data_IF_278667544488
#
_entry.id   IF_278667544488
#
_cell.length_a   1.000
_cell.length_b   1.000
_cell.length_c   1.000
_cell.angle_alpha   90.00
_cell.angle_beta   90.00
_cell.angle_gamma   90.00
#
_symmetry.space_group_name_H-M   'P 1'
#
loop_
_entity.id
_entity.type
_entity.pdbx_description
1 polymer ?
#
# COMPACT_ATOMS: atom_id res chain seq x y z
N UNK A 1 7.49 -21.58 2.52
CA UNK A 1 8.39 -21.18 1.93
C UNK A 1 9.34 -20.16 1.98
N UNK A 2 10.96 -20.42 2.61
CA UNK A 2 11.77 -20.03 3.26
C UNK A 2 12.32 -18.77 2.78
N UNK A 3 12.29 -18.79 1.37
CA UNK A 3 12.95 -17.65 0.98
C UNK A 3 12.52 -16.91 -0.70
N UNK A 4 11.16 -16.67 -1.34
CA UNK A 4 10.46 -16.49 -2.00
C UNK A 4 9.77 -14.56 -1.95
N UNK A 5 9.95 -13.99 -2.56
CA UNK A 5 9.15 -12.80 -2.73
C UNK A 5 7.88 -12.95 -3.22
N UNK A 6 6.98 -12.82 -2.20
CA UNK A 6 5.66 -12.58 -2.42
C UNK A 6 4.86 -11.37 -3.15
N UNK A 7 4.79 -11.18 -4.66
CA UNK A 7 4.07 -10.00 -4.83
C UNK A 7 2.85 -10.36 -4.26
N UNK A 8 2.48 -8.59 -3.46
CA UNK A 8 0.76 -8.69 -3.11
C UNK A 8 -0.03 -7.28 -4.30
N UNK A 9 -0.43 -7.76 -4.70
CA UNK A 9 -1.40 -6.96 -6.27
C UNK A 9 -2.13 -5.86 -5.69
N UNK A 10 -2.62 -5.23 -6.33
CA UNK A 10 -4.12 -4.46 -6.16
C UNK A 10 -4.60 -4.12 -4.47
N UNK A 11 -3.37 -3.48 -3.86
CA UNK A 11 -3.75 -2.50 -2.56
C UNK A 11 -4.31 -1.75 -3.03
N UNK A 12 -5.50 -1.05 -2.51
CA UNK A 12 -6.28 -0.04 -2.77
C UNK A 12 -7.39 -0.28 -3.77
N UNK A 13 -7.55 -1.57 -4.67
CA UNK A 13 -8.46 -1.58 -6.20
C UNK A 13 -9.18 -2.71 -5.87
N UNK A 14 -8.42 -3.86 -5.12
CA UNK A 14 -9.46 -4.94 -4.62
C UNK A 14 -9.95 -5.25 -3.44
N UNK A 15 -9.90 -4.15 -2.96
CA UNK A 15 -10.49 -4.27 -1.44
C UNK A 15 -9.98 -5.14 -0.60
N UNK A 16 -8.20 -5.45 -1.12
CA UNK A 16 -7.40 -5.97 -0.16
C UNK A 16 -7.02 -4.57 0.80
N UNK A 17 -7.65 -4.64 1.83
CA UNK A 17 -6.62 -3.51 2.83
C UNK A 17 -5.54 -3.75 3.23
N UNK A 18 -4.56 -3.10 4.11
CA UNK A 18 -3.61 -3.17 4.73
C UNK A 18 -2.94 -4.26 5.68
N UNK A 19 -4.13 -5.03 6.35
CA UNK A 19 -4.07 -6.42 7.17
C UNK A 19 -3.80 -7.50 6.16
N UNK A 20 -4.43 -7.40 5.19
CA UNK A 20 -4.59 -8.30 4.20
C UNK A 20 -3.23 -8.35 3.04
N UNK A 21 -2.58 -6.94 3.07
CA UNK A 21 -1.66 -7.28 2.53
C UNK A 21 -0.15 -7.69 3.38
N UNK A 22 -0.27 -7.33 4.52
CA UNK A 22 1.15 -7.66 5.39
C UNK A 22 0.89 -9.15 5.85
N UNK A 23 0.08 -9.89 5.32
CA UNK A 23 -0.25 -11.52 5.53
C UNK A 23 0.84 -12.14 5.23
N UNK A 24 1.40 -11.74 4.18
CA UNK A 24 2.42 -12.42 3.14
C UNK A 24 3.73 -11.76 3.73
N UNK A 25 3.97 -11.12 4.39
CA UNK A 25 5.24 -10.52 5.67
C UNK A 25 5.59 -11.39 6.06
N UNK A 26 7.38 -11.87 6.44
CA UNK A 26 7.67 -12.59 7.67
C UNK A 26 7.24 -11.48 8.92
N UNK A 27 7.85 -12.46 10.16
CA UNK A 27 7.64 -11.49 11.38
C UNK A 27 8.54 -10.39 11.10
N UNK A 28 9.53 -10.35 10.83
CA UNK A 28 10.70 -9.40 10.60
C UNK A 28 9.98 -8.06 9.82
N UNK A 29 8.90 -8.50 9.18
CA UNK A 29 8.88 -7.41 8.28
C UNK A 29 9.02 -7.39 6.61
N UNK A 30 9.71 -8.48 6.63
CA UNK A 30 10.67 -8.72 4.99
C UNK A 30 9.26 -9.56 4.24
N UNK A 31 10.40 -10.07 2.95
CA UNK A 31 9.93 -11.14 2.26
C UNK A 31 8.31 -10.82 1.72
N UNK A 32 7.87 -9.66 1.56
CA UNK A 32 7.09 -9.18 0.54
C UNK A 32 6.97 -7.65 -0.09
N UNK A 33 6.51 -7.75 -1.67
CA UNK A 33 6.05 -6.55 -2.32
C UNK A 33 4.93 -6.01 -2.70
N UNK A 34 4.38 -5.16 -2.32
CA UNK A 34 3.41 -4.39 -2.52
C UNK A 34 3.10 -3.64 -3.74
N UNK A 35 3.02 -4.17 -4.79
CA UNK A 35 2.09 -2.93 -5.70
C UNK A 35 0.91 -2.51 -5.55
N UNK A 36 1.13 -1.13 -5.92
CA UNK A 36 -0.12 -0.47 -6.03
C UNK A 36 0.03 0.64 -7.52
N UNK A 37 -0.76 0.01 -8.53
CA UNK A 37 -0.38 1.04 -9.81
C UNK A 37 -1.54 1.83 -9.85
N UNK A 38 -2.81 0.96 -10.05
CA UNK A 38 -3.65 1.99 -10.54
C UNK A 38 -4.24 2.89 -9.75
N UNK A 39 -4.20 2.57 -8.18
CA UNK A 39 -4.42 3.22 -7.16
C UNK A 39 -3.91 4.22 -7.10
N UNK A 40 -2.43 4.61 -6.90
CA UNK A 40 -1.43 5.76 -6.93
C UNK A 40 -1.82 6.39 -8.19
N UNK A 41 -1.81 5.97 -9.50
CA UNK A 41 -2.61 6.42 -10.67
C UNK A 41 -3.37 7.42 -10.83
N UNK A 42 -4.23 6.75 -10.04
CA UNK A 42 -6.15 7.62 -10.56
C UNK A 42 -6.32 8.44 -8.91
N UNK A 43 -4.94 8.39 -8.23
CA UNK A 43 -5.22 9.09 -6.60
C UNK A 43 -6.01 10.20 -7.09
N UNK A 44 -5.01 10.93 -7.91
CA UNK A 44 -5.69 12.57 -7.92
C UNK A 44 -7.35 12.55 -8.63
N UNK A 45 -7.63 11.84 -9.22
CA UNK A 45 -9.08 11.24 -9.50
C UNK A 45 -10.36 11.82 -7.99
N UNK A 46 -10.06 11.56 -6.88
CA UNK A 46 -10.62 11.61 -5.65
C UNK A 46 -10.37 13.22 -5.42
N UNK A 47 -9.30 13.96 -5.63
CA UNK A 47 -9.33 14.97 -4.68
C UNK A 47 -9.62 16.27 -5.64
N UNK A 48 -10.96 16.66 -5.10
CA UNK A 48 -11.39 17.83 -5.68
C UNK A 48 -10.43 19.28 -5.12
N UNK A 49 -9.08 19.61 -4.34
CA UNK A 49 -8.76 20.49 -3.74
C UNK A 49 -7.82 20.36 -4.72
N UNK A 50 -7.06 20.29 -5.55
CA UNK A 50 -6.00 19.90 -6.63
C UNK A 50 -6.55 19.84 -7.86
N UNK A 51 -6.05 20.77 -9.04
CA UNK A 51 -6.03 20.90 -10.06
C UNK A 51 -5.62 19.58 -11.08
N UNK A 52 -5.96 19.24 -12.35
CA UNK A 52 -5.35 18.13 -12.61
C UNK A 52 -3.84 17.68 -12.90
N UNK A 53 -3.18 19.06 -13.18
CA UNK A 53 -1.67 19.38 -13.29
C UNK A 53 -0.65 19.27 -12.53
N UNK A 54 -1.73 18.97 -11.13
CA UNK A 54 -0.67 18.41 -9.46
C UNK A 54 -1.19 17.08 -9.21
N UNK A 55 -1.51 15.85 -10.50
CA UNK A 55 -1.41 14.88 -10.19
C UNK A 55 -0.61 13.84 -9.31
N UNK A 56 0.73 14.79 -10.02
CA UNK A 56 1.89 13.87 -8.60
C UNK A 56 1.59 14.04 -7.08
N UNK A 57 1.37 15.50 -7.17
CA UNK A 57 0.91 15.63 -5.51
C UNK A 57 0.06 14.67 -4.43
N UNK A 58 -1.01 14.56 -5.60
CA UNK A 58 -2.20 13.10 -5.22
C UNK A 58 -1.71 11.82 -5.25
N UNK A 59 -0.13 10.87 -6.05
CA UNK A 59 -0.16 10.32 -5.84
C UNK A 59 1.17 10.07 -4.97
N UNK A 60 1.52 11.22 -4.72
CA UNK A 60 2.51 11.34 -3.93
C UNK A 60 2.58 11.08 -2.24
N UNK A 61 0.74 11.95 -1.77
CA UNK A 61 0.14 11.87 -0.62
C UNK A 61 -0.32 10.71 -0.46
N UNK A 62 -0.79 9.45 -1.50
CA UNK A 62 -1.61 8.24 -1.48
C UNK A 62 -0.52 6.79 -1.06
N UNK A 63 0.61 7.45 -1.80
CA UNK A 63 2.26 6.42 -1.77
C UNK A 63 2.82 6.47 -0.18
N UNK A 64 2.20 7.80 0.48
CA UNK A 64 2.94 7.80 1.47
C UNK A 64 1.71 7.66 3.00
N UNK A 65 0.23 7.48 2.35
CA UNK A 65 -1.17 7.01 3.31
C UNK A 65 -0.73 5.63 2.67
N UNK A 66 -0.35 5.17 2.00
CA UNK A 66 -0.49 3.59 1.75
C UNK A 66 1.22 3.08 2.68
N UNK A 67 2.12 3.92 3.02
CA UNK A 67 3.13 3.28 3.18
C UNK A 67 2.85 3.15 5.01
N UNK A 68 2.41 4.15 5.89
CA UNK A 68 1.70 4.29 6.65
C UNK A 68 0.84 3.46 7.24
N UNK A 69 -0.08 3.04 6.52
CA UNK A 69 -1.00 2.03 6.83
C UNK A 69 -0.52 0.58 6.76
N UNK A 70 0.17 0.48 6.00
CA UNK A 70 0.95 -0.83 5.80
C UNK A 70 2.08 -0.95 6.94
N UNK A 71 2.87 -0.04 7.61
CA UNK A 71 3.63 0.13 8.62
C UNK A 71 3.26 0.02 9.81
N UNK A 72 1.41 0.51 10.02
CA UNK A 72 0.90 0.35 11.40
C UNK A 72 0.35 -1.28 11.14
N UNK A 73 -0.30 -1.39 9.93
CA UNK A 73 -0.78 -3.43 9.93
C UNK A 73 0.34 -4.06 10.44
N UNK A 74 1.67 -3.49 10.18
CA UNK A 74 2.96 -4.79 10.28
C UNK A 74 2.75 -4.81 12.22
N UNK A 75 3.18 -3.13 12.34
CA UNK A 75 3.47 -3.20 13.95
C UNK A 75 2.16 -3.97 14.53
N UNK A 76 1.04 -3.43 14.34
CA UNK A 76 -0.18 -4.14 15.39
C UNK A 76 0.14 -6.31 14.99
N UNK A 77 0.74 -6.71 14.14
CA UNK A 77 0.76 -7.86 13.75
C UNK A 77 1.71 -8.33 14.41
N UNK A 78 2.86 -7.66 15.02
CA UNK A 78 4.10 -7.91 15.74
C UNK A 78 3.84 -7.94 16.91
N UNK A 79 2.38 -7.42 17.30
CA UNK A 79 1.89 -7.19 18.98
C UNK A 79 0.80 -8.00 19.21
N UNK A 80 -0.01 -8.32 18.21
CA UNK A 80 -1.17 -9.44 18.09
C UNK A 80 -0.61 -11.01 18.54
#
# INVERSE_FOLDING_TARGET
>A
MPNALILVPGYGAQGAGPDAAVASFTKEGTGSIVNASRSLMCAWKKREDLKPKQFFKATRDEALDMRMKLTYALKERKYS
#
